data_IF_621222386207
#
_entry.id   IF_621222386207
#
_cell.length_a   1.000
_cell.length_b   1.000
_cell.length_c   1.000
_cell.angle_alpha   90.00
_cell.angle_beta   90.00
_cell.angle_gamma   90.00
#
_symmetry.space_group_name_H-M   'P 1'
#
loop_
_entity.id
_entity.type
_entity.pdbx_description
1 polymer ?
#
# COMPACT_ATOMS: atom_id res chain seq x y z
N UNK A 1 6.26 -6.13 -5.89
CA UNK A 1 4.67 -5.80 -6.67
C UNK A 1 5.07 -6.60 -7.70
N UNK A 2 5.94 -6.08 -8.75
CA UNK A 2 5.68 -6.41 -10.25
C UNK A 2 6.44 -7.77 -10.08
N UNK A 3 7.32 -8.19 -9.28
CA UNK A 3 8.58 -9.31 -9.38
C UNK A 3 7.46 -10.15 -8.51
N UNK A 4 6.46 -9.58 -8.03
CA UNK A 4 5.18 -10.85 -7.46
C UNK A 4 4.34 -11.10 -8.37
N UNK A 5 4.21 -10.80 -9.28
CA UNK A 5 2.76 -10.81 -10.85
C UNK A 5 1.82 -10.15 -10.16
N UNK A 6 2.10 -9.74 -9.13
CA UNK A 6 0.24 -8.68 -8.06
C UNK A 6 -0.04 -7.94 -9.00
N UNK A 7 0.99 -6.85 -9.72
CA UNK A 7 1.16 -5.62 -10.57
C UNK A 7 1.06 -5.56 -11.97
N UNK A 8 0.39 -6.20 -13.05
CA UNK A 8 -0.10 -6.27 -14.43
C UNK A 8 0.58 -5.23 -15.13
N UNK A 9 0.73 -4.05 -14.82
CA UNK A 9 0.68 -2.65 -15.60
C UNK A 9 1.29 -1.16 -14.63
N UNK A 10 2.42 -0.81 -14.18
CA UNK A 10 2.46 0.41 -13.62
C UNK A 10 2.80 1.58 -14.58
N UNK A 11 1.36 2.09 -14.64
CA UNK A 11 1.51 3.10 -15.89
C UNK A 11 2.37 4.15 -15.32
N UNK A 12 1.72 4.78 -14.46
CA UNK A 12 2.33 6.12 -13.75
C UNK A 12 2.63 5.84 -12.28
N UNK A 13 3.26 4.64 -11.56
CA UNK A 13 3.10 4.11 -10.92
C UNK A 13 2.57 3.35 -9.63
N UNK A 14 2.57 2.71 -8.52
CA UNK A 14 2.06 1.91 -7.86
C UNK A 14 0.67 3.15 -6.41
N UNK A 15 -0.55 2.90 -6.92
CA UNK A 15 -1.28 3.62 -5.68
C UNK A 15 -1.54 2.84 -4.79
N UNK A 16 -1.39 2.97 -3.10
CA UNK A 16 -2.39 1.86 -2.08
C UNK A 16 -3.84 1.82 -2.20
N UNK A 17 -4.37 1.57 -2.33
CA UNK A 17 -6.29 1.62 -1.77
C UNK A 17 -6.27 0.50 -0.57
N UNK A 18 -7.36 1.56 0.19
CA UNK A 18 -7.95 1.18 1.82
C UNK A 18 -8.69 0.00 1.97
N UNK A 19 -8.90 -0.66 0.74
CA UNK A 19 -10.31 -1.82 0.62
C UNK A 19 -9.54 -3.04 0.95
N UNK A 20 -10.18 -3.65 2.29
CA UNK A 20 -10.25 -4.27 3.16
C UNK A 20 -9.62 -4.20 4.78
N UNK A 21 -9.23 -5.01 5.47
CA UNK A 21 -9.01 -4.67 6.86
C UNK A 21 -7.07 -5.45 6.94
N UNK A 22 -6.60 -4.57 7.57
CA UNK A 22 -5.08 -5.46 7.76
C UNK A 22 -4.77 -6.15 9.08
N UNK A 23 -4.97 -7.25 9.13
CA UNK A 23 -4.52 -8.03 10.41
C UNK A 23 -3.49 -7.92 11.15
N UNK A 24 -2.37 -8.03 10.45
CA UNK A 24 -0.98 -7.83 10.37
C UNK A 24 0.01 -7.18 10.04
N UNK A 25 1.00 -6.27 11.09
CA UNK A 25 1.58 -5.56 10.47
C UNK A 25 2.99 -5.32 9.53
N UNK A 26 2.42 -4.09 8.43
CA UNK A 26 2.95 -4.72 7.32
C UNK A 26 3.83 -3.63 7.08
N UNK A 27 4.82 -3.13 6.06
CA UNK A 27 5.32 -2.19 6.07
C UNK A 27 5.56 -1.72 4.12
N UNK A 28 4.69 -0.92 3.72
CA UNK A 28 4.07 -0.81 2.48
C UNK A 28 4.46 0.48 1.43
N UNK A 29 5.34 0.29 0.69
CA UNK A 29 6.39 0.74 -0.40
C UNK A 29 5.78 1.35 -1.55
N UNK A 30 4.82 2.12 -1.97
CA UNK A 30 4.50 2.38 -3.15
C UNK A 30 4.11 4.55 -3.42
N UNK A 31 4.23 4.76 -4.75
CA UNK A 31 4.11 6.31 -5.08
C UNK A 31 3.41 6.45 -4.75
N UNK A 32 1.60 6.59 -4.66
CA UNK A 32 0.64 7.15 -3.97
C UNK A 32 -0.17 6.14 -2.90
N UNK A 33 -0.46 6.74 -1.96
CA UNK A 33 -1.38 5.61 -0.65
C UNK A 33 -2.65 6.86 -0.56
N UNK A 34 -3.76 6.38 -0.87
CA UNK A 34 -5.24 6.77 -0.12
C UNK A 34 -4.94 6.54 1.24
N UNK A 35 -5.91 8.41 1.30
CA UNK A 35 -6.00 8.71 2.95
C UNK A 35 -6.83 7.34 3.58
N UNK A 36 -7.45 6.52 3.24
CA UNK A 36 -7.94 5.66 4.27
C UNK A 36 -6.98 4.48 3.87
N UNK A 37 -6.44 4.54 3.23
CA UNK A 37 -5.20 3.36 3.63
C UNK A 37 -4.43 3.64 4.44
N UNK A 38 -3.39 4.74 4.35
CA UNK A 38 -2.76 5.03 5.10
C UNK A 38 -3.22 5.00 6.76
N UNK A 39 -4.50 5.71 6.94
CA UNK A 39 -5.09 6.04 8.15
C UNK A 39 -5.16 4.07 8.65
N UNK A 40 -5.40 3.26 7.85
CA UNK A 40 -5.58 1.82 8.19
C UNK A 40 -4.59 1.12 8.32
N UNK A 41 -3.48 1.90 7.29
CA UNK A 41 -1.89 1.11 7.56
C UNK A 41 -1.58 1.55 9.42
N UNK A 42 -1.36 3.05 9.22
CA UNK A 42 -1.11 3.70 10.50
C UNK A 42 -1.73 3.10 11.98
N UNK A 43 -3.00 2.79 11.70
CA UNK A 43 -3.93 2.54 12.92
C UNK A 43 -3.59 1.37 13.18
N UNK A 44 -2.88 0.29 12.30
CA UNK A 44 -2.12 -1.40 12.94
C UNK A 44 -1.11 -1.30 13.10
N UNK A 45 -0.52 0.04 13.54
CA UNK A 45 0.48 -0.02 13.39
C UNK A 45 2.04 -0.37 12.85
N UNK A 46 1.27 -0.28 11.42
CA UNK A 46 2.45 -0.42 10.23
C UNK A 46 3.39 1.05 9.85
N UNK A 47 3.87 0.72 8.42
CA UNK A 47 5.06 1.90 8.14
C UNK A 47 3.74 1.95 6.34
N UNK A 48 4.20 3.09 6.21
CA UNK A 48 4.11 3.56 4.89
C UNK A 48 5.74 4.13 4.07
N UNK A 49 5.68 3.90 3.01
CA UNK A 49 7.27 4.71 2.53
C UNK A 49 6.21 4.88 1.16
N UNK A 50 6.37 6.53 0.93
CA UNK A 50 6.43 7.24 -0.46
C UNK A 50 7.61 7.10 -1.36
N UNK A 51 7.79 6.46 -2.64
CA UNK A 51 8.57 6.56 -3.36
C UNK A 51 8.50 7.22 -4.85
#
# INVERSE_FOLDING_TARGET
>A
LLNAGLINSTKDGVKILGDGELEKKLTVRAHKISRQAEEKITARGGRVEVI
#
